data_IF_404980445653
#
_entry.id   IF_404980445653
#
_cell.length_a   1.000
_cell.length_b   1.000
_cell.length_c   1.000
_cell.angle_alpha   90.00
_cell.angle_beta   90.00
_cell.angle_gamma   90.00
#
_symmetry.space_group_name_H-M   'P 1'
#
loop_
_entity.id
_entity.type
_entity.pdbx_description
1 polymer ?
#
# COMPACT_ATOMS: atom_id res chain seq x y z
N UNK A 1 44.82 42.40 36.45
CA UNK A 1 43.87 41.27 36.82
C UNK A 1 44.45 39.89 36.69
N UNK A 2 44.62 39.18 38.15
CA UNK A 2 45.06 38.18 38.00
C UNK A 2 44.66 36.85 37.38
N UNK A 3 45.40 36.18 36.73
CA UNK A 3 45.10 35.06 35.92
C UNK A 3 44.39 33.95 36.64
N UNK A 4 44.29 34.12 37.73
CA UNK A 4 43.35 33.01 38.92
C UNK A 4 42.12 33.36 38.45
N UNK A 5 41.23 34.08 38.08
CA UNK A 5 39.98 34.77 37.06
C UNK A 5 39.59 33.80 36.12
N UNK A 6 40.54 33.87 35.26
CA UNK A 6 40.33 32.84 33.89
C UNK A 6 40.41 31.47 34.08
N UNK A 7 41.11 30.93 35.17
CA UNK A 7 40.91 29.39 35.19
C UNK A 7 39.19 28.98 35.78
N UNK A 8 38.81 29.49 36.79
CA UNK A 8 37.59 29.32 37.07
C UNK A 8 36.27 29.33 36.18
N UNK A 9 36.28 29.95 35.13
CA UNK A 9 35.76 30.30 33.72
C UNK A 9 35.96 29.18 33.11
N UNK A 10 36.96 28.78 32.44
CA UNK A 10 37.29 27.46 31.62
C UNK A 10 36.62 26.32 32.65
N UNK A 11 36.71 26.28 33.38
CA UNK A 11 36.22 24.90 34.05
C UNK A 11 34.65 24.68 34.32
N UNK A 12 34.29 25.58 34.03
CA UNK A 12 32.18 25.63 34.38
C UNK A 12 32.06 25.01 32.85
N UNK A 13 32.77 25.40 31.76
CA UNK A 13 32.20 24.77 30.24
C UNK A 13 32.18 23.82 30.13
N UNK A 14 32.87 23.20 30.60
CA UNK A 14 32.62 21.39 30.18
C UNK A 14 32.05 20.26 30.75
N UNK A 15 30.86 20.60 31.56
CA UNK A 15 30.03 19.89 31.85
C UNK A 15 28.42 19.70 31.73
N UNK A 16 28.88 20.64 30.07
CA UNK A 16 26.86 20.54 29.44
C UNK A 16 26.46 19.97 28.23
N UNK A 17 28.06 19.66 27.81
CA UNK A 17 27.86 18.87 26.59
C UNK A 17 27.76 17.24 26.74
N UNK A 18 27.21 16.49 28.05
CA UNK A 18 26.97 15.42 27.48
C UNK A 18 25.71 15.41 26.84
N UNK A 19 25.61 15.69 25.78
CA UNK A 19 24.82 15.22 24.12
C UNK A 19 24.44 13.78 25.06
N UNK A 20 23.45 13.38 25.60
CA UNK A 20 22.75 11.80 25.17
C UNK A 20 21.89 12.27 24.21
N UNK A 21 23.16 11.37 23.42
CA UNK A 21 22.76 11.10 21.91
C UNK A 21 21.82 10.19 22.40
N UNK A 22 20.13 10.37 22.64
CA UNK A 22 19.17 9.84 22.82
C UNK A 22 19.07 8.46 21.81
N UNK A 23 19.44 7.05 22.12
CA UNK A 23 19.38 6.28 21.23
C UNK A 23 18.51 5.71 21.06
N UNK A 24 18.60 6.75 19.76
CA UNK A 24 17.69 6.24 18.57
C UNK A 24 16.73 4.89 17.94
N UNK A 25 15.55 4.77 18.31
CA UNK A 25 15.27 3.48 17.72
C UNK A 25 14.54 3.60 16.64
N UNK A 26 14.39 2.44 16.08
CA UNK A 26 13.51 2.29 14.86
C UNK A 26 12.42 2.81 14.77
N UNK A 27 11.63 2.60 16.16
CA UNK A 27 10.01 3.82 16.23
C UNK A 27 10.32 5.06 16.33
N UNK A 28 11.63 5.94 16.79
CA UNK A 28 11.56 6.96 16.33
C UNK A 28 12.20 7.61 14.93
N UNK A 29 12.84 6.56 14.30
CA UNK A 29 13.42 6.85 12.85
C UNK A 29 11.85 6.62 12.13
N UNK A 30 10.75 5.02 12.27
CA UNK A 30 9.82 5.55 11.68
C UNK A 30 9.05 6.94 11.22
N UNK A 31 8.99 7.74 12.37
CA UNK A 31 7.93 8.55 12.76
C UNK A 31 8.70 9.94 12.23
N UNK A 32 9.98 10.22 12.23
CA UNK A 32 10.96 11.43 12.15
C UNK A 32 11.10 11.24 10.63
N UNK A 33 10.79 12.48 9.84
CA UNK A 33 10.89 12.45 8.53
C UNK A 33 11.96 12.72 7.98
N UNK A 34 13.00 13.38 8.73
CA UNK A 34 14.09 13.15 8.20
C UNK A 34 15.05 11.89 8.23
N UNK A 35 14.94 11.37 9.69
CA UNK A 35 15.75 10.31 10.00
C UNK A 35 15.22 9.01 8.96
N UNK A 36 13.75 9.00 8.70
CA UNK A 36 13.38 8.16 7.82
C UNK A 36 14.10 7.69 6.29
N UNK A 37 13.92 8.95 6.20
CA UNK A 37 15.01 9.36 4.62
C UNK A 37 16.34 9.23 4.93
N UNK A 38 16.77 9.49 5.58
CA UNK A 38 18.48 9.01 5.91
C UNK A 38 18.34 7.61 6.09
N UNK A 39 17.44 6.71 6.58
CA UNK A 39 17.79 5.42 6.66
C UNK A 39 17.52 5.01 5.40
N UNK A 40 16.17 5.61 4.83
CA UNK A 40 15.57 4.52 3.37
C UNK A 40 16.68 4.74 2.43
N UNK A 41 17.69 5.87 2.06
CA UNK A 41 18.96 6.28 1.63
C UNK A 41 19.86 4.74 1.76
N UNK A 42 20.19 4.86 3.36
CA UNK A 42 20.99 3.95 3.66
C UNK A 42 21.30 2.28 2.83
N UNK A 43 19.51 1.60 2.77
CA UNK A 43 19.37 0.88 2.63
C UNK A 43 19.32 0.57 1.16
N UNK A 44 19.26 1.35 0.04
CA UNK A 44 20.04 1.77 -1.07
C UNK A 44 19.03 1.84 -1.39
N UNK A 45 17.67 2.53 -1.74
CA UNK A 45 16.94 3.45 -1.93
C UNK A 45 16.96 4.73 -2.36
N UNK A 46 17.25 4.85 -3.94
CA UNK A 46 17.60 5.83 -4.08
C UNK A 46 16.45 6.75 -5.27
N UNK A 47 16.77 7.51 -5.45
CA UNK A 47 15.98 8.54 -6.64
C UNK A 47 14.49 8.85 -5.83
N UNK A 48 13.64 8.91 -6.96
CA UNK A 48 12.04 9.48 -6.79
C UNK A 48 11.69 7.79 -5.58
N UNK A 49 12.05 6.91 -5.39
CA UNK A 49 11.51 5.74 -4.59
C UNK A 49 11.76 6.04 -3.49
N UNK A 50 12.56 7.32 -3.05
CA UNK A 50 12.74 7.76 -1.37
C UNK A 50 11.75 8.29 -1.08
N UNK A 51 11.01 9.25 -1.56
CA UNK A 51 10.18 10.19 -1.54
C UNK A 51 8.98 8.90 -1.21
N UNK A 52 8.73 8.33 -2.32
CA UNK A 52 7.88 7.80 -2.12
C UNK A 52 7.84 6.36 -1.52
N UNK A 53 8.51 5.56 -0.69
CA UNK A 53 8.72 4.70 0.36
C UNK A 53 8.66 5.66 1.77
N UNK A 54 9.23 6.84 1.88
CA UNK A 54 8.85 7.79 3.01
C UNK A 54 7.20 7.89 2.84
N UNK A 55 7.12 8.33 1.86
CA UNK A 55 5.06 8.71 1.78
C UNK A 55 4.69 7.77 2.19
N UNK A 56 4.95 6.49 1.95
CA UNK A 56 3.96 4.74 1.87
C UNK A 56 4.36 4.53 3.74
N UNK A 57 5.46 4.56 4.62
CA UNK A 57 5.77 4.48 5.70
C UNK A 57 4.94 5.78 6.78
N UNK A 58 5.20 7.34 6.54
CA UNK A 58 4.73 8.47 6.95
C UNK A 58 3.24 7.93 7.25
N UNK A 59 2.73 7.51 5.86
CA UNK A 59 0.66 7.03 5.65
C UNK A 59 0.45 6.14 6.43
N UNK A 60 1.65 4.64 6.86
CA UNK A 60 1.21 3.58 7.58
C UNK A 60 1.13 3.93 8.96
N UNK A 61 2.15 4.92 9.43
CA UNK A 61 2.57 5.24 10.73
C UNK A 61 0.97 6.21 11.34
N UNK A 62 0.58 7.51 10.22
CA UNK A 62 0.07 8.17 10.57
C UNK A 62 -1.30 7.42 10.74
N UNK A 63 -1.95 6.32 10.18
CA UNK A 63 -2.92 4.99 9.96
C UNK A 63 -2.93 4.60 11.62
N UNK A 64 -2.17 4.22 11.82
CA UNK A 64 -2.17 3.69 13.70
C UNK A 64 -1.84 4.66 14.26
N UNK A 65 -1.27 5.28 14.52
CA UNK A 65 -0.81 6.20 15.51
C UNK A 65 -2.13 7.63 15.65
N UNK A 66 -2.47 7.82 14.50
CA UNK A 66 -3.77 8.86 14.76
C UNK A 66 -4.53 8.70 16.05
N UNK A 67 -4.53 10.18 16.81
CA UNK A 67 -5.37 10.41 17.71
C UNK A 67 -4.63 9.94 19.31
N UNK A 68 -3.57 9.74 18.71
CA UNK A 68 -3.08 8.95 20.04
C UNK A 68 -1.55 9.89 20.48
N UNK A 69 -1.65 9.80 21.83
CA UNK A 69 -0.55 11.00 22.60
C UNK A 69 0.68 9.90 22.62
N UNK A 70 0.69 8.49 22.36
CA UNK A 70 1.36 7.34 22.68
C UNK A 70 1.93 7.20 21.12
N UNK A 71 3.72 6.89 21.17
CA UNK A 71 5.00 6.94 20.38
C UNK A 71 3.99 5.52 19.84
N UNK A 72 4.52 5.45 18.51
CA UNK A 72 4.30 4.00 17.50
C UNK A 72 4.33 2.75 18.25
N UNK A 73 5.50 2.54 19.12
CA UNK A 73 5.79 1.43 19.41
C UNK A 73 4.82 1.09 20.88
N UNK A 74 4.00 1.86 21.20
CA UNK A 74 2.72 1.30 22.13
C UNK A 74 1.75 1.26 21.40
N UNK A 75 1.20 2.12 20.89
CA UNK A 75 0.26 1.88 19.42
C UNK A 75 0.08 0.69 18.60
N UNK A 76 1.30 0.03 18.22
CA UNK A 76 1.71 -0.94 17.46
C UNK A 76 1.00 -2.25 18.60
N UNK A 77 1.34 -1.90 20.10
CA UNK A 77 1.54 -3.55 21.40
C UNK A 77 0.07 -3.29 21.27
N UNK A 78 -0.61 -2.37 21.28
CA UNK A 78 -1.99 -2.32 21.89
C UNK A 78 -3.13 -2.94 20.83
N UNK A 79 -2.81 -3.06 19.39
CA UNK A 79 -3.48 -3.51 18.07
C UNK A 79 -3.96 -4.68 18.76
N UNK A 80 -5.59 -5.11 18.09
CA UNK A 80 -6.62 -6.27 18.33
C UNK A 80 -5.98 -7.51 17.67
N UNK A 81 -4.75 -7.78 17.21
CA UNK A 81 -4.23 -8.67 16.28
C UNK A 81 -4.69 -10.17 16.47
N UNK A 82 -5.08 -10.77 15.87
CA UNK A 82 -5.47 -12.16 15.74
C UNK A 82 -4.80 -12.89 14.87
N UNK A 83 -4.53 -14.50 15.02
CA UNK A 83 -4.03 -15.39 13.86
C UNK A 83 -3.18 -15.40 13.80
N UNK A 84 -2.81 -15.07 12.25
CA UNK A 84 -1.93 -15.11 11.12
C UNK A 84 -0.92 -13.93 11.46
N UNK A 85 -1.86 -13.05 11.75
CA UNK A 85 -0.90 -11.37 11.93
C UNK A 85 -0.45 -11.36 13.23
N UNK A 86 -0.20 -12.26 14.21
CA UNK A 86 0.19 -12.29 15.55
C UNK A 86 1.89 -11.96 15.27
N UNK A 87 2.38 -13.05 14.49
CA UNK A 87 3.70 -12.99 14.04
C UNK A 87 4.69 -11.88 12.75
N UNK A 88 3.05 -11.11 12.45
CA UNK A 88 3.82 -10.27 12.26
C UNK A 88 3.62 -8.85 13.15
N UNK A 89 3.02 -8.46 14.11
CA UNK A 89 3.05 -7.65 15.10
C UNK A 89 4.03 -7.79 15.98
N UNK A 90 4.52 -9.85 16.43
CA UNK A 90 5.50 -9.38 17.35
C UNK A 90 7.08 -9.55 16.63
N UNK A 91 7.10 -9.36 15.63
CA UNK A 91 8.53 -9.02 14.77
C UNK A 91 8.56 -7.96 14.60
N UNK A 92 7.28 -7.27 14.10
CA UNK A 92 7.49 -5.73 14.34
C UNK A 92 7.73 -4.84 15.32
N UNK A 93 6.90 -5.26 16.97
CA UNK A 93 7.39 -4.92 17.86
C UNK A 93 9.33 -5.43 18.45
N UNK A 94 9.05 -6.58 17.96
CA UNK A 94 10.86 -6.90 18.38
C UNK A 94 11.96 -5.75 17.53
N UNK A 95 11.61 -5.27 16.37
CA UNK A 95 12.18 -4.43 15.64
C UNK A 95 12.44 -3.04 15.90
N UNK A 96 10.99 -2.09 16.35
CA UNK A 96 10.85 -1.01 16.35
C UNK A 96 11.41 -0.52 17.88
N UNK A 97 11.95 -1.70 18.84
CA UNK A 97 12.60 -1.54 20.11
C UNK A 97 14.65 -1.93 19.59
N UNK A 98 15.04 -2.00 18.65
CA UNK A 98 16.24 -2.36 18.40
C UNK A 98 16.91 -0.49 18.39
N UNK A 99 17.70 -0.51 17.99
CA UNK A 99 19.07 0.40 18.01
C UNK A 99 18.73 1.06 16.53
N UNK A 100 18.50 2.39 16.39
CA UNK A 100 18.55 2.01 14.51
C UNK A 100 19.39 2.10 14.07
N UNK A 101 20.67 2.50 14.28
CA UNK A 101 22.38 1.75 13.88
C UNK A 101 22.44 0.25 13.95
N UNK A 102 21.78 -0.56 14.61
CA UNK A 102 21.48 -2.02 14.33
C UNK A 102 20.57 -2.61 13.65
N UNK A 103 19.55 -1.69 12.96
CA UNK A 103 18.67 -2.75 11.65
C UNK A 103 19.24 -2.84 10.92
N UNK A 104 19.49 -4.03 10.25
CA UNK A 104 20.02 -4.20 9.18
C UNK A 104 19.15 -4.38 7.81
N UNK A 105 19.60 -4.14 6.77
CA UNK A 105 18.49 -3.50 5.77
C UNK A 105 17.74 -4.57 5.49
N UNK A 106 17.52 -5.71 5.47
CA UNK A 106 16.24 -6.67 5.12
C UNK A 106 15.54 -6.84 6.98
N UNK A 107 15.70 -6.46 7.82
CA UNK A 107 15.23 -6.28 8.66
C UNK A 107 14.61 -4.71 8.96
N UNK A 108 14.82 -3.57 8.60
CA UNK A 108 14.05 -2.78 7.99
C UNK A 108 13.12 -2.46 6.74
N UNK A 109 13.42 -3.41 5.97
CA UNK A 109 12.14 -4.24 4.73
C UNK A 109 11.22 -4.90 5.45
N UNK A 110 11.86 -5.50 6.42
CA UNK A 110 10.52 -6.69 7.11
C UNK A 110 9.83 -5.19 8.07
N UNK A 111 10.23 -4.78 8.40
CA UNK A 111 9.64 -3.91 9.79
C UNK A 111 8.94 -2.70 8.43
N UNK A 112 8.96 -2.13 7.84
CA UNK A 112 7.92 -1.25 6.59
C UNK A 112 7.18 -2.28 5.88
N UNK A 113 7.43 -3.75 5.50
CA UNK A 113 6.54 -4.44 4.98
C UNK A 113 5.06 -4.75 6.12
N UNK A 114 5.78 -5.27 7.71
CA UNK A 114 5.19 -5.16 8.80
C UNK A 114 3.85 -4.16 9.22
N UNK A 115 4.36 -3.01 8.94
CA UNK A 115 4.26 -2.07 9.32
C UNK A 115 2.73 -1.07 8.53
N UNK A 116 3.45 -1.11 7.00
CA UNK A 116 2.33 -1.01 6.15
C UNK A 116 0.74 -2.17 6.06
N UNK A 117 1.44 -3.48 6.66
CA UNK A 117 0.08 -4.55 6.40
C UNK A 117 -0.40 -4.32 7.71
N UNK A 118 -0.33 -3.86 8.91
CA UNK A 118 -0.95 -3.26 10.48
C UNK A 118 -1.84 -2.42 10.09
N UNK A 119 -1.02 -1.44 9.57
CA UNK A 119 -1.47 -0.19 8.69
C UNK A 119 -2.99 -0.30 8.43
N UNK A 120 -2.88 -1.03 7.04
CA UNK A 120 -4.16 -1.19 6.45
C UNK A 120 -4.96 -1.87 7.34
N UNK A 121 -5.26 -3.00 8.06
CA UNK A 121 -5.80 -4.12 8.48
C UNK A 121 -6.58 -3.26 9.95
N UNK A 122 -5.28 -3.13 10.50
CA UNK A 122 -5.75 -2.14 11.76
C UNK A 122 -5.71 -0.98 12.57
N UNK A 123 -5.32 0.08 11.26
CA UNK A 123 -5.19 1.49 11.59
C UNK A 123 -6.74 2.05 11.38
N UNK A 124 -6.44 3.33 11.95
CA UNK A 124 -7.92 3.83 12.22
C UNK A 124 -8.24 4.72 10.44
N UNK A 125 -7.04 4.75 10.06
CA UNK A 125 -7.72 5.31 8.61
C UNK A 125 -7.95 4.67 7.34
N UNK A 126 -9.65 4.50 7.53
CA UNK A 126 -10.36 3.79 6.40
C UNK A 126 -9.89 4.45 5.11
N UNK A 127 -8.93 5.18 4.94
CA UNK A 127 -9.00 6.03 3.77
C UNK A 127 -7.46 5.73 2.67
N UNK A 128 -7.27 4.00 3.03
CA UNK A 128 -6.02 4.20 2.91
C UNK A 128 -6.61 2.10 1.92
N UNK A 129 -5.30 2.41 0.70
CA UNK A 129 -5.36 0.89 -0.32
C UNK A 129 -4.46 0.02 -0.66
N UNK A 130 -3.99 -0.88 -0.26
CA UNK A 130 -2.84 -1.57 -0.54
C UNK A 130 -2.49 -1.86 -2.04
N UNK A 131 -1.46 -1.65 -2.97
CA UNK A 131 -1.13 -1.68 -3.90
C UNK A 131 0.20 -2.73 -4.28
N UNK A 132 0.46 -3.52 -5.30
CA UNK A 132 1.89 -4.18 -5.65
C UNK A 132 3.02 -2.92 -5.61
N UNK A 133 4.12 -3.09 -5.13
CA UNK A 133 5.48 -2.60 -5.37
C UNK A 133 5.84 -2.73 -6.92
N UNK A 134 5.67 -3.97 -7.74
CA UNK A 134 6.24 -4.16 -8.36
C UNK A 134 5.29 -3.35 -9.92
N UNK A 135 4.10 -3.00 -9.96
CA UNK A 135 3.45 -1.84 -10.59
C UNK A 135 3.76 -0.46 -10.35
N UNK A 136 4.44 -0.67 -9.46
CA UNK A 136 4.74 0.73 -8.89
C UNK A 136 6.47 1.17 -8.78
N UNK A 137 7.07 0.75 -8.49
CA UNK A 137 8.71 0.87 -8.29
C UNK A 137 9.17 -0.64 -9.08
N UNK A 138 10.11 -0.39 -9.63
CA UNK A 138 10.89 -1.70 -9.89
C UNK A 138 12.30 -2.27 -8.70
N UNK A 139 12.27 -0.66 -8.23
CA UNK A 139 13.76 -0.67 -7.11
C UNK A 139 13.32 -1.00 -5.84
N UNK A 140 11.96 -0.56 -5.89
CA UNK A 140 11.50 -1.07 -4.35
C UNK A 140 10.75 -2.52 -4.02
N UNK A 141 10.76 -3.27 -5.17
CA UNK A 141 10.30 -4.12 -5.60
C UNK A 141 11.45 -5.11 -5.21
N UNK A 142 12.34 -4.97 -6.10
CA UNK A 142 13.89 -5.79 -5.86
C UNK A 142 14.59 -5.41 -4.66
N UNK A 143 14.56 -4.53 -3.71
CA UNK A 143 14.66 -4.71 -2.43
C UNK A 143 13.77 -5.07 -1.41
N UNK A 144 12.65 -6.00 -2.35
CA UNK A 144 11.73 -6.59 -0.66
C UNK A 144 10.85 -6.19 -0.38
N UNK A 145 10.40 -4.62 -0.75
CA UNK A 145 9.67 -4.42 -0.23
C UNK A 145 8.00 -4.70 -1.21
N UNK A 146 6.85 -5.43 -0.26
CA UNK A 146 6.17 -6.28 -1.51
C UNK A 146 5.03 -5.24 -1.46
N UNK A 147 4.27 -4.43 -0.52
CA UNK A 147 3.16 -3.74 -0.64
C UNK A 147 3.53 -2.12 -0.77
N UNK A 148 2.44 -1.31 -1.16
CA UNK A 148 2.33 -0.18 -0.63
C UNK A 148 1.23 0.50 -0.22
N UNK A 149 0.99 1.47 0.86
CA UNK A 149 -0.02 2.18 1.38
C UNK A 149 -0.33 3.66 0.73
N UNK A 150 -1.54 3.71 0.16
CA UNK A 150 -2.04 5.27 -0.42
C UNK A 150 -2.51 5.82 0.17
N UNK A 151 -2.79 6.86 0.84
CA UNK A 151 -4.26 7.94 1.22
C UNK A 151 -4.97 8.24 -0.25
N UNK A 152 -5.97 8.33 0.16
CA UNK A 152 -7.25 8.50 -1.10
C UNK A 152 -7.70 9.98 -0.61
N UNK A 153 -7.33 10.38 -1.44
CA UNK A 153 -7.47 12.25 -1.25
C UNK A 153 -8.87 12.15 -2.61
N UNK A 154 -9.86 11.37 -3.06
CA UNK A 154 -10.73 11.58 -3.66
C UNK A 154 -11.98 10.68 -2.39
N UNK A 155 -12.72 12.22 -2.28
CA UNK A 155 -13.71 12.44 -1.17
C UNK A 155 -15.06 11.25 -1.02
N UNK A 156 -15.17 10.61 -2.61
CA UNK A 156 -16.30 9.70 -3.09
C UNK A 156 -15.72 8.35 -2.76
N UNK A 157 -14.35 7.88 -3.37
CA UNK A 157 -13.46 6.48 -2.95
C UNK A 157 -13.81 6.56 -0.72
N UNK A 158 -13.22 7.92 -0.38
CA UNK A 158 -13.06 7.72 0.94
C UNK A 158 -14.12 7.74 1.67
N UNK A 159 -15.41 7.90 1.12
CA UNK A 159 -16.84 7.76 1.65
C UNK A 159 -17.14 5.94 1.33
N UNK A 160 -16.87 5.60 0.43
CA UNK A 160 -17.18 3.93 0.11
C UNK A 160 -15.55 3.27 0.92
N UNK A 161 -15.13 4.02 1.22
CA UNK A 161 -14.12 3.27 2.13
C UNK A 161 -14.11 2.97 3.77
N UNK A 162 -15.44 4.52 4.10
CA UNK A 162 -16.23 4.83 5.76
C UNK A 162 -17.09 3.18 5.86
N UNK A 163 -17.68 2.97 4.91
CA UNK A 163 -18.29 1.12 4.98
C UNK A 163 -18.08 0.65 4.92
N UNK A 164 -16.60 0.25 4.80
CA UNK A 164 -16.06 -0.97 4.93
C UNK A 164 -15.66 -1.34 6.34
N UNK A 165 -16.14 -2.26 6.76
CA UNK A 165 -15.07 -2.48 8.52
C UNK A 165 -13.77 -3.09 7.82
N UNK A 166 -12.95 -2.94 9.40
CA UNK A 166 -11.43 -2.97 9.42
C UNK A 166 -11.31 -4.41 9.98
N UNK A 167 -12.24 -5.00 10.75
CA UNK A 167 -11.94 -6.11 11.31
C UNK A 167 -11.83 -7.12 10.21
N UNK A 168 -10.69 -8.31 10.55
CA UNK A 168 -10.68 -9.10 9.26
C UNK A 168 -12.12 -10.07 9.32
N UNK A 169 -12.98 -10.36 10.31
CA UNK A 169 -14.30 -11.73 10.36
C UNK A 169 -15.11 -10.76 9.75
N UNK A 170 -15.63 -9.33 9.86
CA UNK A 170 -16.71 -8.32 9.21
C UNK A 170 -16.07 -8.16 7.94
N UNK A 171 -14.77 -8.10 7.55
CA UNK A 171 -14.14 -7.85 6.10
C UNK A 171 -14.40 -8.98 5.21
N UNK A 172 -14.21 -10.21 5.61
CA UNK A 172 -14.39 -11.39 4.89
C UNK A 172 -15.94 -11.42 4.62
N UNK A 173 -16.90 -11.35 6.11
CA UNK A 173 -18.71 -11.34 5.84
C UNK A 173 -18.93 -10.54 4.89
N UNK A 174 -18.25 -9.09 5.08
CA UNK A 174 -18.91 -8.20 4.24
C UNK A 174 -18.59 -8.32 2.61
N UNK A 175 -17.41 -8.47 1.87
CA UNK A 175 -17.08 -9.25 0.88
C UNK A 175 -17.62 -10.19 0.53
N UNK A 176 -17.89 -11.32 1.04
CA UNK A 176 -18.85 -12.69 0.97
C UNK A 176 -20.74 -11.44 0.29
N UNK A 177 -21.18 -10.72 1.41
CA UNK A 177 -22.54 -10.53 1.02
C UNK A 177 -22.27 -9.54 -0.19
N UNK A 178 -21.49 -8.90 -0.56
CA UNK A 178 -21.36 -8.39 -1.67
C UNK A 178 -21.20 -9.11 -2.61
N UNK A 179 -20.17 -10.26 -3.24
CA UNK A 179 -19.94 -10.83 -4.25
C UNK A 179 -21.43 -11.81 -4.19
N UNK A 180 -22.17 -11.93 -3.54
CA UNK A 180 -23.29 -12.43 -3.42
C UNK A 180 -24.54 -12.06 -4.32
N UNK A 181 -24.34 -10.82 -3.52
CA UNK A 181 -25.15 -9.28 -4.31
C UNK A 181 -25.07 -9.44 -5.69
N UNK A 182 -24.31 -9.58 -6.13
CA UNK A 182 -23.38 -9.42 -7.78
C UNK A 182 -23.27 -10.51 -8.56
N UNK A 183 -24.21 -11.57 -7.62
CA UNK A 183 -23.95 -12.99 -8.64
C UNK A 183 -22.56 -13.29 -8.52
N UNK A 184 -22.02 -13.39 -7.87
CA UNK A 184 -20.28 -13.89 -7.57
C UNK A 184 -19.96 -14.81 -7.14
N UNK A 185 -19.17 -15.47 -7.43
CA UNK A 185 -18.99 -17.03 -6.17
C UNK A 185 -18.19 -17.04 -5.39
N UNK A 186 -18.58 -16.76 -3.77
CA UNK A 186 -17.67 -16.79 -2.63
C UNK A 186 -16.38 -17.78 -2.62
N UNK A 187 -15.85 -18.24 -3.56
CA UNK A 187 -15.05 -19.50 -3.87
C UNK A 187 -13.69 -18.36 -4.44
N UNK A 188 -14.31 -17.15 -5.14
CA UNK A 188 -12.46 -16.27 -5.08
C UNK A 188 -12.48 -16.12 -3.80
N UNK A 189 -12.69 -15.64 -2.79
CA UNK A 189 -12.60 -15.12 -1.26
C UNK A 189 -11.53 -16.28 -1.30
N UNK A 190 -11.57 -17.46 -1.26
CA UNK A 190 -10.24 -18.44 -1.39
C UNK A 190 -9.01 -18.12 -1.83
N UNK A 191 -8.53 -17.16 -2.76
CA UNK A 191 -7.95 -17.01 -3.45
C UNK A 191 -7.20 -15.22 -3.27
N UNK A 192 -7.66 -14.51 -2.53
CA UNK A 192 -7.59 -13.31 -2.10
C UNK A 192 -7.17 -13.16 -0.85
N UNK A 193 -5.48 -12.77 -0.70
CA UNK A 193 -4.73 -12.71 -0.17
C UNK A 193 -5.54 -11.82 1.06
N UNK A 194 -4.87 -12.09 2.45
CA UNK A 194 -5.11 -10.77 3.65
C UNK A 194 -4.91 -9.43 2.79
N UNK A 195 -3.73 -9.19 2.64
CA UNK A 195 -3.54 -7.90 1.93
C UNK A 195 -4.19 -7.00 1.30
N UNK A 196 -5.24 -8.26 0.30
CA UNK A 196 -5.72 -7.55 -0.65
C UNK A 196 -7.04 -7.58 -0.58
N UNK A 197 -7.75 -7.59 0.30
CA UNK A 197 -8.90 -8.32 0.79
C UNK A 197 -9.93 -7.29 1.05
N UNK A 198 -9.09 -6.04 1.59
CA UNK A 198 -10.19 -4.42 1.85
C UNK A 198 -10.43 -3.75 0.43
N UNK A 199 -8.73 -3.89 -0.68
CA UNK A 199 -8.93 -3.68 -1.83
C UNK A 199 -10.02 -4.48 -2.60
N UNK A 200 -10.37 -5.33 -2.51
CA UNK A 200 -11.44 -6.06 -2.87
C UNK A 200 -12.77 -5.84 -2.53
N UNK A 201 -13.07 -5.37 -1.25
CA UNK A 201 -14.23 -4.42 -0.57
C UNK A 201 -14.13 -3.16 -1.63
N UNK A 202 -13.31 -2.37 -1.72
CA UNK A 202 -13.75 -1.02 -1.88
C UNK A 202 -14.35 -1.56 -3.41
N UNK A 203 -13.77 -2.18 -4.14
CA UNK A 203 -13.73 -2.93 -5.90
C UNK A 203 -15.18 -2.83 -5.54
N UNK A 204 -16.01 -3.83 -4.74
CA UNK A 204 -16.97 -4.26 -4.22
C UNK A 204 -17.94 -3.43 -4.08
N UNK A 205 -17.56 -2.54 -3.11
CA UNK A 205 -18.48 -1.50 -2.65
C UNK A 205 -18.88 -0.42 -3.65
N UNK A 206 -17.73 -0.06 -4.72
CA UNK A 206 -17.68 0.60 -6.02
C UNK A 206 -18.42 0.28 -7.01
N UNK A 207 -18.54 -0.83 -7.60
CA UNK A 207 -19.39 -1.94 -8.11
C UNK A 207 -20.78 -2.01 -7.87
N UNK A 208 -21.21 -1.96 -6.36
CA UNK A 208 -22.96 -1.94 -5.75
C UNK A 208 -22.99 -0.48 -5.69
N UNK A 209 -22.10 0.52 -5.00
CA UNK A 209 -22.73 1.73 -4.84
C UNK A 209 -21.86 2.58 -5.10
N UNK A 210 -20.88 2.34 -5.86
CA UNK A 210 -20.83 3.72 -6.83
C UNK A 210 -20.63 4.63 -7.72
N UNK A 211 -20.39 5.67 -7.96
CA UNK A 211 -21.26 6.72 -9.04
C UNK A 211 -21.29 5.98 -10.57
N UNK A 212 -21.77 6.30 -11.44
CA UNK A 212 -21.75 5.77 -12.60
C UNK A 212 -20.52 5.41 -13.63
N UNK A 213 -19.27 6.60 -13.19
CA UNK A 213 -17.87 6.01 -13.52
C UNK A 213 -16.79 4.64 -13.02
N UNK A 214 -17.32 4.57 -12.12
CA UNK A 214 -16.49 3.66 -10.70
C UNK A 214 -17.74 2.75 -11.22
N UNK A 215 -18.86 2.34 -11.30
CA UNK A 215 -19.67 1.20 -12.07
C UNK A 215 -19.56 0.97 -13.51
N UNK A 216 -19.00 2.04 -14.20
CA UNK A 216 -18.71 1.49 -14.95
C UNK A 216 -17.36 0.97 -15.18
N UNK A 217 -16.22 1.38 -15.05
CA UNK A 217 -15.40 0.48 -14.62
C UNK A 217 -15.42 -0.84 -13.80
N UNK A 218 -15.51 -0.57 -12.77
CA UNK A 218 -16.05 -2.31 -12.06
C UNK A 218 -16.89 -3.66 -13.35
N UNK A 219 -17.86 -2.85 -13.61
CA UNK A 219 -18.81 -3.50 -14.73
C UNK A 219 -17.41 -4.18 -16.01
N UNK A 220 -16.72 -3.40 -16.39
CA UNK A 220 -15.82 -3.69 -17.10
C UNK A 220 -14.59 -5.05 -16.62
N UNK A 221 -14.69 -5.04 -15.58
CA UNK A 221 -13.39 -5.52 -14.83
C UNK A 221 -14.11 -6.52 -14.75
N UNK A 222 -15.59 -6.78 -14.31
CA UNK A 222 -16.23 -8.05 -13.89
C UNK A 222 -16.10 -8.96 -15.24
N UNK A 223 -16.60 -8.01 -16.25
CA UNK A 223 -16.60 -8.77 -17.67
C UNK A 223 -15.51 -9.38 -18.09
N UNK A 224 -14.47 -8.31 -17.90
CA UNK A 224 -13.25 -9.26 -18.65
C UNK A 224 -13.10 -10.57 -17.19
N UNK A 225 -12.93 -10.69 -16.45
CA UNK A 225 -12.82 -11.68 -15.70
C UNK A 225 -14.10 -12.70 -15.94
N UNK A 226 -14.97 -12.38 -16.69
CA UNK A 226 -16.29 -13.57 -16.87
C UNK A 226 -15.82 -14.27 -18.21
N UNK A 227 -15.74 -15.62 -17.38
CA UNK A 227 -15.28 -17.09 -18.84
C UNK A 227 -16.32 -17.79 -18.42
N UNK A 228 -17.44 -18.26 -19.68
CA UNK A 228 -18.06 -19.50 -19.22
C UNK A 228 -19.46 -18.81 -18.78
N UNK A 229 -20.00 -17.77 -18.67
CA UNK A 229 -20.81 -16.95 -17.71
C UNK A 229 -20.63 -17.05 -16.36
N UNK A 230 -19.56 -17.52 -15.88
CA UNK A 230 -18.98 -17.09 -14.54
C UNK A 230 -18.23 -16.26 -14.17
N UNK A 231 -17.90 -15.28 -13.21
CA UNK A 231 -16.86 -14.61 -13.00
C UNK A 231 -15.59 -15.41 -11.98
N UNK A 232 -14.63 -14.74 -12.15
CA UNK A 232 -13.18 -15.48 -11.64
C UNK A 232 -12.42 -13.87 -11.42
N UNK A 233 -12.84 -13.09 -10.28
CA UNK A 233 -11.89 -12.26 -9.62
C UNK A 233 -10.55 -12.67 -9.04
N UNK A 234 -10.41 -13.96 -8.89
CA UNK A 234 -9.19 -14.39 -7.99
C UNK A 234 -8.64 -15.88 -8.12
N UNK A 235 -8.17 -16.43 -8.29
CA UNK A 235 -8.08 -17.90 -8.41
C UNK A 235 -6.92 -18.47 -9.83
N UNK A 236 -6.68 -19.61 -10.30
CA UNK A 236 -6.16 -19.98 -11.42
C UNK A 236 -6.76 -19.57 -12.45
N UNK A 237 -8.25 -19.50 -12.31
CA UNK A 237 -9.71 -19.16 -13.60
C UNK A 237 -9.09 -17.69 -13.83
N UNK A 238 -8.93 -17.30 -12.46
CA UNK A 238 -9.08 -15.50 -12.94
C UNK A 238 -7.96 -15.03 -13.99
N UNK A 239 -8.63 -14.06 -15.15
CA UNK A 239 -7.98 -13.82 -16.32
C UNK A 239 -7.21 -12.73 -16.08
N UNK A 240 -7.47 -12.02 -15.13
CA UNK A 240 -6.82 -10.99 -14.54
C UNK A 240 -7.23 -10.62 -12.88
N UNK A 241 -6.31 -9.67 -11.98
CA UNK A 241 -6.12 -9.05 -10.98
C UNK A 241 -6.70 -7.49 -11.12
N UNK A 242 -7.70 -7.34 -12.29
CA UNK A 242 -7.43 -5.93 -12.35
C UNK A 242 -8.55 -5.10 -11.48
N UNK A 243 -9.14 -5.76 -10.57
CA UNK A 243 -9.83 -5.06 -9.31
C UNK A 243 -9.26 -4.56 -8.77
N UNK A 244 -7.96 -4.46 -8.32
CA UNK A 244 -6.74 -3.97 -7.94
C UNK A 244 -6.36 -2.72 -8.25
N UNK A 245 -6.92 -2.26 -9.12
CA UNK A 245 -6.48 -0.98 -9.93
C UNK A 245 -7.43 -0.14 -9.15
N UNK A 246 -8.63 -0.31 -8.09
CA UNK A 246 -9.08 0.72 -7.00
C UNK A 246 -8.41 0.93 -5.92
N UNK A 247 -7.26 -0.07 -6.15
CA UNK A 247 -6.03 0.25 -4.71
C UNK A 247 -5.44 1.54 -5.29
N UNK A 248 -5.18 1.88 -6.51
CA UNK A 248 -3.89 3.13 -6.86
C UNK A 248 -5.13 4.32 -6.81
N UNK A 249 -4.56 5.67 -6.78
CA UNK A 249 -5.24 6.98 -6.63
C UNK A 249 -5.90 6.94 -8.21
N UNK A 250 -6.60 6.44 -7.76
CA UNK A 250 -8.24 7.00 -9.08
C UNK A 250 -8.74 7.83 -8.95
N UNK A 251 -9.04 8.62 -10.03
CA UNK A 251 -10.05 9.89 -9.57
C UNK A 251 -11.14 9.40 -10.82
N UNK A 252 -11.97 10.67 -10.87
CA UNK A 252 -13.16 9.94 -12.05
C UNK A 252 -12.54 9.71 -13.19
N UNK A 253 -11.44 10.78 -14.03
CA UNK A 253 -11.48 10.57 -14.85
C UNK A 253 -10.58 9.84 -15.01
N UNK A 254 -9.68 9.29 -14.39
CA UNK A 254 -9.15 7.58 -14.54
C UNK A 254 -9.93 6.26 -14.27
N UNK A 255 -10.89 6.48 -13.94
CA UNK A 255 -11.83 5.59 -13.44
C UNK A 255 -12.35 5.46 -15.27
N UNK A 256 -13.15 6.57 -15.90
CA UNK A 256 -13.21 6.48 -17.08
C UNK A 256 -12.51 5.74 -17.71
N UNK A 257 -10.94 6.28 -18.46
CA UNK A 257 -9.84 6.21 -18.70
C UNK A 257 -10.05 4.47 -18.77
N UNK A 258 -9.59 3.96 -17.42
CA UNK A 258 -9.50 2.51 -17.44
C UNK A 258 -10.56 2.01 -17.38
N UNK A 259 -12.14 2.29 -17.57
CA UNK A 259 -13.29 1.54 -18.34
C UNK A 259 -13.16 1.45 -19.57
N UNK A 260 -12.88 2.37 -20.55
CA UNK A 260 -12.47 2.43 -21.85
C UNK A 260 -11.30 2.03 -22.19
N UNK A 261 -10.25 1.74 -21.58
CA UNK A 261 -9.07 0.75 -22.02
C UNK A 261 -9.83 -0.89 -21.75
N UNK A 262 -10.49 -0.92 -20.64
CA UNK A 262 -10.64 -2.30 -20.05
C UNK A 262 -11.43 -3.09 -21.80
N UNK A 263 -12.66 -1.91 -21.49
CA UNK A 263 -13.55 -1.81 -22.23
C UNK A 263 -13.35 -2.75 -23.90
N UNK A 264 -12.58 -1.57 -24.86
CA UNK A 264 -12.34 -1.97 -25.75
C UNK A 264 -11.21 -3.22 -26.02
N UNK A 265 -10.51 -3.71 -24.90
CA UNK A 265 -9.88 -4.95 -25.13
C UNK A 265 -10.87 -6.66 -25.15
N UNK A 266 -11.79 -6.19 -24.68
CA UNK A 266 -12.91 -6.90 -24.77
C UNK A 266 -13.33 -7.75 -25.93
N UNK A 267 -12.97 -6.99 -26.80
CA UNK A 267 -13.54 -7.26 -28.28
C UNK A 267 -12.93 -8.26 -28.65
N UNK A 268 -11.67 -8.68 -27.84
CA UNK A 268 -10.58 -9.90 -28.46
C UNK A 268 -11.39 -11.24 -28.01
N UNK A 269 -11.63 -11.82 -28.57
CA UNK A 269 -12.30 -13.56 -28.16
C UNK A 269 -11.48 -14.55 -27.29
N UNK A 270 -9.91 -14.62 -27.35
CA UNK A 270 -9.66 -14.95 -26.68
C UNK A 270 -8.60 -14.48 -25.37
N UNK A 271 -8.33 -14.39 -23.98
CA UNK A 271 -7.67 -14.41 -23.24
C UNK A 271 -6.35 -13.44 -23.45
N UNK A 272 -5.44 -14.22 -23.51
CA UNK A 272 -4.11 -13.67 -24.60
C UNK A 272 -4.39 -12.47 -25.37
N UNK A 273 -5.24 -12.29 -26.50
CA UNK A 273 -5.72 -11.23 -27.40
C UNK A 273 -6.12 -9.88 -26.46
N UNK A 274 -6.81 -10.96 -25.67
CA UNK A 274 -7.76 -9.35 -24.26
C UNK A 274 -6.43 -8.62 -23.86
N UNK A 275 -5.30 -9.53 -23.07
CA UNK A 275 -4.22 -8.65 -22.23
C UNK A 275 -3.30 -7.95 -23.17
N UNK A 276 -2.86 -8.92 -24.97
CA UNK A 276 -2.12 -8.43 -25.56
C UNK A 276 -2.87 -6.58 -25.90
N UNK A 277 -4.13 -6.41 -26.48
CA UNK A 277 -4.71 -5.35 -26.63
C UNK A 277 -5.43 -4.61 -25.12
N UNK A 278 -5.30 -4.94 -23.95
CA UNK A 278 -4.85 -3.97 -22.91
C UNK A 278 -4.00 -3.21 -22.61
N UNK A 279 -2.58 -3.73 -23.45
CA UNK A 279 -1.21 -2.87 -23.02
C UNK A 279 -1.32 -2.12 -24.20
N UNK A 280 -1.38 -2.42 -25.50
CA UNK A 280 -2.09 -1.61 -26.51
C UNK A 280 -2.06 -0.52 -26.61
N UNK A 281 -3.80 -0.81 -25.94
CA UNK A 281 -4.81 0.50 -25.53
C UNK A 281 -4.59 1.70 -24.41
N UNK A 282 -3.25 0.86 -23.53
CA UNK A 282 -3.12 2.14 -22.34
C UNK A 282 -1.68 2.42 -23.24
N UNK A 283 -1.17 1.81 -24.02
CA UNK A 283 -0.02 2.74 -24.65
C UNK A 283 -0.54 3.71 -25.42
N UNK A 284 -1.43 3.63 -26.24
CA UNK A 284 -2.39 4.68 -27.24
C UNK A 284 -2.48 6.05 -26.46
N UNK A 285 -3.20 5.33 -25.36
CA UNK A 285 -3.53 6.56 -23.93
C UNK A 285 -1.74 7.41 -23.18
N UNK A 286 -0.92 6.69 -23.83
CA UNK A 286 0.19 7.98 -22.97
C UNK A 286 0.41 8.72 -23.97
N UNK A 287 -0.44 8.77 -25.05
CA UNK A 287 -0.15 10.11 -26.23
C UNK A 287 1.26 10.45 -26.52
N UNK A 288 2.52 9.17 -26.84
CA UNK A 288 3.78 9.32 -27.03
C UNK A 288 4.98 10.04 -26.05
N UNK A 289 3.74 10.24 -24.72
CA UNK A 289 5.40 10.68 -23.60
C UNK A 289 5.98 9.25 -23.12
N UNK A 290 6.93 9.66 -23.05
CA UNK A 290 8.29 8.84 -22.90
C UNK A 290 8.21 8.15 -21.56
N UNK A 291 8.33 8.75 -20.68
CA UNK A 291 8.11 8.75 -19.36
C UNK A 291 6.90 7.51 -18.73
N UNK A 292 5.44 7.45 -19.08
CA UNK A 292 4.21 6.64 -19.16
C UNK A 292 4.57 5.33 -20.23
N UNK A 293 4.75 5.83 -21.67
CA UNK A 293 5.20 4.54 -22.00
C UNK A 293 6.09 3.80 -21.64
N UNK A 294 7.34 4.11 -21.35
CA UNK A 294 8.39 2.77 -20.67
C UNK A 294 7.80 2.46 -19.44
N UNK A 295 6.81 3.18 -18.67
CA UNK A 295 6.03 2.44 -17.40
C UNK A 295 4.70 1.43 -17.85
N UNK A 296 4.70 1.66 -18.83
CA UNK A 296 3.13 0.82 -19.44
C UNK A 296 4.11 -0.38 -20.40
N UNK A 297 5.18 -0.10 -21.02
CA UNK A 297 5.60 -1.09 -21.26
C UNK A 297 6.54 -2.12 -20.47
N UNK A 298 7.32 -1.71 -19.22
CA UNK A 298 7.44 -2.12 -18.03
C UNK A 298 6.68 -3.19 -17.43
N UNK A 299 4.96 -2.50 -17.10
CA UNK A 299 4.16 -3.43 -16.60
C UNK A 299 3.36 -4.29 -17.81
N UNK A 300 3.75 -4.57 -18.78
CA UNK A 300 3.39 -5.46 -19.53
C UNK A 300 4.91 -6.20 -19.59
N UNK A 301 6.01 -6.53 -19.56
CA UNK A 301 7.12 -6.89 -19.17
C UNK A 301 6.79 -7.89 -17.84
N UNK A 302 6.33 -7.44 -16.84
CA UNK A 302 6.11 -7.62 -15.23
C UNK A 302 4.37 -8.59 -15.36
N UNK A 303 4.18 -8.59 -16.36
CA UNK A 303 2.64 -9.47 -16.40
C UNK A 303 1.76 -8.57 -15.19
N UNK A 304 1.80 -7.10 -15.27
CA UNK A 304 1.21 -6.56 -13.84
C UNK A 304 -0.25 -6.81 -14.11
N UNK A 305 -0.79 -7.15 -13.16
CA UNK A 305 -2.76 -7.41 -13.03
C UNK A 305 -2.89 -9.30 -13.93
N UNK A 306 -1.87 -9.13 -14.65
CA UNK A 306 -2.23 -11.17 -14.87
C UNK A 306 -1.27 -12.11 -14.60
N UNK A 307 -2.36 -13.40 -14.61
CA UNK A 307 -1.05 -14.06 -14.67
C UNK A 307 -0.70 -15.24 -15.32
#
# INVERSE_FOLDING_TARGET
MSLKRLGRVLLVLAFITSTNASVLKLADVLVRSVELKSHIVSVGVNGASVNRLKSFVQTSVNSLVQDSDKGLYQVVKSLPVSGSDIKKKQRLLRLLKKRSSSVKSNEFVKAVNDIIFLADRYGQNAVTTLSCSVCVSDQLSALGFKTSIRNVGNKKIKHALKRIPSSPRKLYAFNSRRLKSLGIANSNLKYVGEEDAKTLALFLELASRGDAKYKKLTKSIIKFNTKKGKVHLAGPDAPSSLWKLVGYKISDEKAEKWARVISSSLEQKSDRKRISSFYDNLLKETKGDSVKTEKVRKMRANNCFFN
#
